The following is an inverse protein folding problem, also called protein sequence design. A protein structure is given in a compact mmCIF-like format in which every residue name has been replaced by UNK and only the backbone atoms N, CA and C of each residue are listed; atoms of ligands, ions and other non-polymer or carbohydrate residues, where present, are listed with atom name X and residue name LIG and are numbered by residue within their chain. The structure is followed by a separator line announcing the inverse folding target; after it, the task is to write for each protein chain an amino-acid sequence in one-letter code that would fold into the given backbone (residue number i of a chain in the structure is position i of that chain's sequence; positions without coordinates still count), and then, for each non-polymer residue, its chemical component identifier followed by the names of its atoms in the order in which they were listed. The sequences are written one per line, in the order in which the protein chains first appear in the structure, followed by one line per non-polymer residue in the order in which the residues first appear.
data_IF_429909616879
#
_entry.id   IF_429909616879
#
_cell.length_a   1.000
_cell.length_b   1.000
_cell.length_c   1.000
_cell.angle_alpha   90.00
_cell.angle_beta   90.00
_cell.angle_gamma   90.00
#
_symmetry.space_group_name_H-M   'P 1'
#
loop_
_entity.id
_entity.type
_entity.pdbx_description
1 polymer ?
#
# COMPACT_ATOMS: atom_id res chain seq x y z
N UNK A 1 9.15 -37.45 -3.41
CA UNK A 1 10.25 -36.68 -4.09
C UNK A 1 11.76 -37.65 -3.73
N UNK A 2 12.30 -37.67 -4.68
CA UNK A 2 13.45 -38.43 -5.33
C UNK A 2 14.88 -37.73 -4.64
N UNK A 3 15.30 -37.68 -3.72
CA UNK A 3 16.46 -36.60 -3.24
C UNK A 3 17.48 -37.11 -4.08
N UNK A 4 17.53 -36.32 -5.44
CA UNK A 4 18.64 -36.82 -6.67
C UNK A 4 19.78 -36.10 -6.26
N UNK A 5 20.84 -36.64 -4.98
CA UNK A 5 22.39 -36.02 -4.36
C UNK A 5 23.03 -36.93 -5.95
N UNK A 6 23.76 -35.59 -6.20
CA UNK A 6 24.85 -35.98 -7.51
C UNK A 6 26.18 -35.42 -6.55
N UNK A 7 27.09 -36.52 -7.25
CA UNK A 7 28.31 -35.87 -6.59
C UNK A 7 29.14 -35.03 -7.34
N UNK A 8 30.14 -34.06 -6.93
CA UNK A 8 31.30 -33.64 -7.38
C UNK A 8 32.36 -34.64 -7.90
N UNK A 9 32.86 -34.55 -8.73
CA UNK A 9 32.93 -33.39 -10.04
C UNK A 9 31.65 -33.32 -11.02
N UNK A 10 30.91 -34.34 -11.15
CA UNK A 10 29.94 -34.89 -12.37
C UNK A 10 28.51 -33.92 -11.83
N UNK A 11 28.47 -33.63 -10.98
CA UNK A 11 27.60 -32.63 -10.67
C UNK A 11 27.80 -31.40 -9.99
N UNK A 12 27.62 -30.40 -11.06
CA UNK A 12 27.87 -28.88 -11.24
C UNK A 12 26.83 -27.90 -11.05
N UNK A 13 25.79 -27.40 -10.75
CA UNK A 13 24.84 -26.76 -10.29
C UNK A 13 24.97 -25.71 -11.20
N UNK A 14 26.20 -25.14 -10.69
CA UNK A 14 26.35 -23.52 -11.05
C UNK A 14 26.42 -23.70 -13.18
N UNK A 15 26.31 -24.92 -13.59
CA UNK A 15 26.61 -25.26 -14.94
C UNK A 15 25.51 -24.77 -15.61
N UNK A 16 24.67 -24.23 -15.25
CA UNK A 16 23.26 -23.97 -15.86
C UNK A 16 22.87 -22.25 -15.91
N UNK A 17 23.92 -21.98 -14.80
CA UNK A 17 24.47 -20.26 -14.64
C UNK A 17 24.98 -19.54 -15.62
N UNK A 18 26.08 -20.32 -16.26
CA UNK A 18 27.38 -19.80 -17.03
C UNK A 18 26.85 -19.20 -18.26
N UNK A 19 26.01 -19.80 -18.68
CA UNK A 19 26.00 -18.99 -20.66
C UNK A 19 24.33 -18.35 -20.23
N UNK A 20 24.14 -17.20 -20.70
CA UNK A 20 22.72 -16.49 -20.78
C UNK A 20 21.62 -17.30 -21.00
N UNK A 21 21.91 -18.17 -22.35
CA UNK A 21 20.28 -19.42 -22.90
C UNK A 21 20.18 -19.82 -21.91
N UNK A 22 21.21 -20.69 -21.19
CA UNK A 22 20.77 -21.19 -19.92
C UNK A 22 20.15 -21.06 -19.26
N UNK A 23 21.06 -19.81 -18.46
CA UNK A 23 19.85 -19.01 -17.41
C UNK A 23 18.55 -19.22 -17.47
N UNK A 24 18.42 -18.20 -18.79
CA UNK A 24 16.90 -18.10 -19.36
C UNK A 24 16.22 -19.70 -19.50
N UNK A 25 16.97 -20.48 -19.84
CA UNK A 25 15.96 -22.01 -19.89
C UNK A 25 15.62 -22.39 -18.32
N UNK A 26 16.77 -22.24 -17.44
CA UNK A 26 16.18 -22.71 -16.38
C UNK A 26 15.32 -21.41 -15.20
N UNK A 27 15.04 -20.54 -15.56
CA UNK A 27 14.36 -19.01 -15.09
C UNK A 27 12.71 -19.67 -15.06
N UNK A 28 12.45 -19.77 -13.46
CA UNK A 28 11.26 -20.07 -12.61
C UNK A 28 10.19 -18.99 -12.36
N UNK A 29 10.93 -17.65 -12.66
CA UNK A 29 10.02 -16.32 -12.66
C UNK A 29 10.61 -15.81 -13.49
N UNK A 30 9.45 -14.71 -14.27
CA UNK A 30 9.53 -13.49 -15.18
C UNK A 30 8.82 -12.82 -14.74
N UNK A 31 9.50 -11.95 -14.81
CA UNK A 31 8.91 -10.10 -14.31
C UNK A 31 8.45 -9.91 -15.35
N UNK A 32 6.95 -9.20 -15.42
CA UNK A 32 6.04 -8.61 -16.01
C UNK A 32 5.48 -7.33 -15.54
N UNK A 33 5.20 -6.77 -16.49
CA UNK A 33 4.09 -5.39 -15.56
C UNK A 33 3.00 -5.58 -15.26
N UNK A 34 2.46 -6.75 -14.82
CA UNK A 34 0.92 -7.48 -14.45
C UNK A 34 1.53 -7.86 -12.99
N UNK A 35 2.93 -8.09 -12.60
CA UNK A 35 3.38 -8.24 -11.28
C UNK A 35 3.60 -6.41 -10.37
N UNK A 36 3.43 -5.93 -11.13
CA UNK A 36 4.11 -4.22 -10.55
C UNK A 36 2.92 -3.82 -9.85
N UNK A 37 2.88 -2.67 -8.66
CA UNK A 37 2.31 -1.97 -7.96
C UNK A 37 3.03 -0.78 -7.33
N UNK A 38 2.28 0.57 -8.33
CA UNK A 38 3.28 2.07 -8.10
C UNK A 38 2.99 2.36 -6.53
N UNK A 39 3.81 2.61 -5.92
CA UNK A 39 3.41 3.43 -4.76
C UNK A 39 3.57 5.39 -4.90
N UNK A 40 2.89 5.72 -4.15
CA UNK A 40 2.42 7.32 -4.74
C UNK A 40 2.51 8.09 -3.36
N UNK A 41 3.19 8.96 -3.17
CA UNK A 41 2.83 9.70 -1.96
C UNK A 41 1.93 10.98 -2.18
N UNK A 42 1.04 11.34 -1.71
CA UNK A 42 -0.04 11.97 -2.02
C UNK A 42 -0.08 13.11 -0.20
N UNK A 43 -0.26 14.57 -0.87
CA UNK A 43 -0.02 15.49 0.18
C UNK A 43 -1.55 16.42 -0.21
N UNK A 44 -1.68 17.22 0.79
CA UNK A 44 -2.43 18.42 0.28
C UNK A 44 -2.10 19.49 -0.05
N UNK A 45 -3.19 20.13 -0.81
CA UNK A 45 -2.18 21.75 -1.72
C UNK A 45 -3.05 21.65 -2.85
N UNK A 46 -2.76 22.30 -3.90
CA UNK A 46 -2.72 22.17 -5.46
C UNK A 46 -1.75 22.69 -6.01
N UNK A 47 -1.18 21.92 -7.37
CA UNK A 47 0.09 21.91 -8.20
C UNK A 47 1.18 21.89 -7.11
N UNK A 48 1.60 20.83 -6.35
CA UNK A 48 2.27 20.26 -5.91
C UNK A 48 2.91 19.16 -6.10
N UNK A 49 4.26 19.25 -6.25
CA UNK A 49 5.48 18.70 -6.71
C UNK A 49 6.67 18.24 -5.99
N UNK A 50 6.50 18.05 -4.63
CA UNK A 50 7.25 18.08 -3.13
C UNK A 50 8.55 16.55 -3.43
N UNK A 51 9.53 16.89 -3.99
CA UNK A 51 11.12 15.74 -3.64
C UNK A 51 11.26 15.43 -2.68
N UNK A 52 10.92 13.84 -2.10
CA UNK A 52 11.18 13.63 -1.00
C UNK A 52 12.87 13.09 -0.83
N UNK A 53 13.81 13.76 -0.26
CA UNK A 53 15.36 14.03 0.06
C UNK A 53 15.85 12.81 -0.01
N UNK A 54 14.73 11.45 1.14
CA UNK A 54 15.16 10.60 1.10
C UNK A 54 15.50 9.23 -0.01
N UNK A 55 14.63 9.60 -0.76
CA UNK A 55 14.21 8.43 -1.94
C UNK A 55 14.52 9.73 -3.24
N UNK A 56 15.43 9.71 -3.44
CA UNK A 56 15.97 10.08 -5.22
C UNK A 56 15.09 9.63 -6.08
N UNK A 57 14.44 10.77 -6.74
CA UNK A 57 13.26 10.49 -8.35
C UNK A 57 11.80 10.06 -7.52
N UNK A 58 11.52 10.10 -6.11
CA UNK A 58 10.46 10.47 -5.62
C UNK A 58 9.87 11.03 -4.66
N UNK A 59 8.54 11.62 -5.14
CA UNK A 59 7.78 13.17 -4.80
C UNK A 59 6.63 12.91 -4.31
N UNK A 60 6.54 13.75 -3.33
CA UNK A 60 5.01 13.87 -3.33
C UNK A 60 4.18 14.62 -3.73
N UNK A 61 2.67 14.71 -4.34
CA UNK A 61 2.19 14.79 -5.61
C UNK A 61 0.60 15.34 -4.71
N UNK A 62 0.08 16.77 -5.07
CA UNK A 62 -0.85 17.26 -4.53
C UNK A 62 -1.67 16.15 -5.32
N UNK A 63 -3.33 15.57 -5.32
CA UNK A 63 -4.15 15.08 -5.88
C UNK A 63 -4.54 15.61 -7.33
N UNK A 64 -4.02 16.51 -7.55
CA UNK A 64 -4.09 17.21 -9.00
C UNK A 64 -2.68 16.67 -10.40
N UNK A 65 -1.86 17.00 -9.03
CA UNK A 65 -0.09 16.54 -9.81
C UNK A 65 -0.31 14.65 -9.94
N UNK A 66 -0.87 14.30 -8.74
CA UNK A 66 -0.76 12.42 -8.71
C UNK A 66 -1.38 12.08 -10.10
N UNK A 67 -2.42 12.41 -10.84
CA UNK A 67 -3.60 12.08 -11.83
C UNK A 67 -2.27 12.10 -12.29
N UNK A 68 -1.48 12.57 -12.65
CA UNK A 68 -0.24 12.61 -14.02
C UNK A 68 0.58 11.67 -13.76
N UNK A 69 0.83 11.19 -12.75
CA UNK A 69 1.58 10.01 -12.55
C UNK A 69 0.74 8.62 -12.52
N UNK A 70 -0.64 8.42 -12.71
CA UNK A 70 -1.56 7.24 -12.53
C UNK A 70 -1.52 7.41 -13.79
N UNK A 71 -1.75 8.61 -14.87
CA UNK A 71 -2.07 8.38 -16.03
C UNK A 71 -0.54 7.97 -17.07
N UNK A 72 0.63 7.86 -16.53
CA UNK A 72 1.93 7.34 -16.95
C UNK A 72 1.94 5.85 -16.41
N UNK A 73 1.71 5.45 -15.55
CA UNK A 73 1.52 4.30 -15.13
C UNK A 73 0.23 3.29 -15.98
N UNK A 74 -1.04 4.13 -16.28
CA UNK A 74 -2.11 3.52 -16.57
C UNK A 74 -1.55 3.08 -18.56
N UNK A 75 -0.79 3.82 -19.18
CA UNK A 75 -0.15 3.86 -20.08
C UNK A 75 1.26 2.89 -20.28
N UNK A 76 1.72 2.52 -19.70
CA UNK A 76 2.43 1.49 -19.47
C UNK A 76 1.77 0.39 -19.06
N UNK A 77 0.60 0.40 -19.09
CA UNK A 77 -0.42 -0.77 -18.00
C UNK A 77 -0.25 -1.43 -16.81
N UNK A 78 0.06 -0.12 -16.19
CA UNK A 78 0.67 -0.83 -14.63
C UNK A 78 -0.93 -0.90 -13.80
N UNK A 79 -0.97 -1.81 -13.23
CA UNK A 79 -2.77 -2.39 -13.09
C UNK A 79 -2.96 -1.97 -11.65
N UNK A 80 -1.96 -1.63 -10.82
CA UNK A 80 -2.96 -0.60 -9.76
C UNK A 80 -1.58 -0.35 -8.91
N UNK A 81 -2.02 0.73 -8.27
CA UNK A 81 -1.56 1.71 -7.55
C UNK A 81 -1.26 1.49 -6.33
N UNK A 82 -0.18 2.19 -4.87
CA UNK A 82 -0.54 1.95 -3.40
C UNK A 82 -0.21 3.19 -2.85
N UNK A 83 -1.45 3.93 -2.41
CA UNK A 83 -1.62 5.85 -1.89
C UNK A 83 -0.74 5.45 -0.49
N UNK A 84 -0.13 6.24 -0.57
CA UNK A 84 0.75 7.02 1.23
C UNK A 84 0.64 7.86 1.16
N UNK A 85 -0.42 8.57 2.23
CA UNK A 85 -0.23 10.12 2.70
C UNK A 85 0.52 11.00 3.59
N UNK A 86 0.91 12.22 3.16
CA UNK A 86 1.50 12.45 3.71
C UNK A 86 0.61 13.75 4.40
N UNK A 87 0.30 13.60 6.25
CA UNK A 87 -0.15 14.44 6.58
C UNK A 87 0.71 15.95 7.57
N UNK A 88 0.17 16.76 7.50
CA UNK A 88 0.78 17.91 8.18
C UNK A 88 0.59 17.66 9.74
N UNK A 89 1.80 18.04 10.19
CA UNK A 89 1.76 17.69 11.89
C UNK A 89 0.62 18.37 12.75
N UNK A 90 0.36 19.52 12.19
CA UNK A 90 -0.39 20.35 12.50
C UNK A 90 -2.16 19.31 13.03
N UNK A 91 -2.03 18.82 11.99
CA UNK A 91 -3.59 17.59 11.61
C UNK A 91 -3.43 17.04 12.49
N UNK A 92 -2.62 15.99 12.76
CA UNK A 92 -1.72 15.26 13.67
C UNK A 92 -2.78 15.21 15.17
N UNK A 93 -3.10 14.18 16.00
CA UNK A 93 -3.64 14.04 17.02
C UNK A 93 -3.19 12.57 17.75
N UNK A 94 -3.13 12.41 19.16
CA UNK A 94 -2.60 11.34 19.90
C UNK A 94 -3.74 10.04 19.20
N UNK A 95 -4.67 10.28 19.40
CA UNK A 95 -6.27 9.07 18.54
C UNK A 95 -5.58 8.86 17.09
N UNK A 96 -4.96 9.80 16.19
CA UNK A 96 -5.02 9.66 15.11
C UNK A 96 -6.75 9.71 14.61
N UNK A 97 -7.45 10.77 15.13
CA UNK A 97 -8.59 10.81 14.44
C UNK A 97 -9.10 11.13 13.24
N UNK A 98 -8.19 11.62 12.36
CA UNK A 98 -8.42 11.72 10.45
C UNK A 98 -8.10 10.29 9.97
N UNK A 99 -7.39 9.74 10.43
CA UNK A 99 -7.42 7.93 10.05
C UNK A 99 -9.44 7.79 9.62
N UNK A 100 -9.94 8.00 10.21
CA UNK A 100 -11.34 7.82 10.61
C UNK A 100 -12.40 9.25 9.91
N UNK A 101 -11.78 10.07 9.33
CA UNK A 101 -12.51 11.09 8.89
C UNK A 101 -12.82 10.42 7.05
N UNK A 102 -14.10 10.12 6.61
CA UNK A 102 -14.49 10.07 5.32
C UNK A 102 -14.14 11.33 4.59
N UNK A 103 -13.84 12.36 4.62
CA UNK A 103 -13.62 13.68 4.08
C UNK A 103 -11.52 13.49 4.04
N UNK A 104 -11.20 12.77 4.82
CA UNK A 104 -9.62 12.93 4.79
C UNK A 104 -8.80 13.03 3.35
N UNK A 105 -7.50 12.76 3.54
CA UNK A 105 -6.97 13.27 2.15
C UNK A 105 -6.78 11.75 1.30
N UNK A 106 -6.55 10.60 1.84
CA UNK A 106 -6.87 9.30 1.00
C UNK A 106 -8.19 9.11 0.62
N UNK A 107 -9.28 9.38 1.54
CA UNK A 107 -10.88 9.37 0.65
C UNK A 107 -10.64 10.10 -0.27
N UNK A 108 -10.29 11.55 -0.54
CA UNK A 108 -10.55 12.41 -1.78
C UNK A 108 -9.64 12.03 -2.74
N UNK A 109 -8.48 11.46 -2.68
CA UNK A 109 -7.37 11.00 -3.93
C UNK A 109 -8.28 9.82 -4.14
N UNK A 110 -8.76 8.84 -3.39
CA UNK A 110 -9.43 7.72 -4.06
C UNK A 110 -10.14 7.61 -4.85
N UNK A 111 -11.55 8.61 -4.36
CA UNK A 111 -12.18 9.22 -5.42
C UNK A 111 -12.36 9.93 -6.39
N UNK A 112 -11.18 11.00 -5.92
CA UNK A 112 -10.75 11.56 -7.51
C UNK A 112 -9.72 10.78 -8.43
N UNK A 113 -9.20 9.95 -8.15
CA UNK A 113 -8.65 8.42 -8.97
C UNK A 113 -9.83 7.92 -9.60
N UNK A 114 -10.47 7.24 -8.81
CA UNK A 114 -11.64 6.17 -9.69
C UNK A 114 -12.81 6.97 -10.30
N UNK A 115 -12.72 8.04 -10.13
CA UNK A 115 -13.74 9.18 -11.10
C UNK A 115 -12.82 9.59 -12.43
N UNK A 116 -11.73 9.80 -12.40
CA UNK A 116 -10.36 9.57 -13.63
C UNK A 116 -10.05 8.63 -14.03
N UNK A 117 -9.49 7.50 -13.38
CA UNK A 117 -8.94 6.13 -13.72
C UNK A 117 -10.24 4.85 -12.92
N UNK A 118 -11.44 4.42 -13.65
CA UNK A 118 -11.87 3.49 -12.98
C UNK A 118 -11.38 2.28 -12.82
N UNK A 119 -10.59 2.30 -14.10
CA UNK A 119 -10.10 0.51 -13.78
C UNK A 119 -8.78 0.24 -13.55
N UNK A 120 -7.73 1.46 -13.11
CA UNK A 120 -6.71 1.13 -12.14
C UNK A 120 -7.50 0.69 -10.60
N UNK A 121 -6.57 -0.43 -9.97
CA UNK A 121 -6.55 -0.93 -8.90
C UNK A 121 -6.03 -0.08 -7.67
N UNK A 122 -6.54 0.45 -6.71
CA UNK A 122 -6.09 1.63 -5.54
C UNK A 122 -5.50 0.50 -4.51
N UNK A 123 -4.66 0.45 -3.85
CA UNK A 123 -4.21 -0.01 -2.72
C UNK A 123 -4.11 0.82 -1.57
N UNK A 124 -4.73 0.76 -0.41
CA UNK A 124 -4.71 1.53 0.67
C UNK A 124 -3.75 0.74 2.12
N UNK A 125 -2.91 1.77 2.45
CA UNK A 125 -2.19 1.40 4.06
C UNK A 125 -3.76 1.18 4.99
N UNK A 126 -3.36 0.39 5.72
CA UNK A 126 -4.17 0.90 7.05
C UNK A 126 -3.53 0.52 8.07
N UNK A 127 -2.83 2.07 8.26
CA UNK A 127 -1.89 2.06 9.46
C UNK A 127 -2.27 3.63 10.36
N UNK A 128 -2.11 3.92 11.26
CA UNK A 128 -2.30 5.56 12.20
C UNK A 128 -1.14 6.18 12.16
N UNK A 129 0.29 5.60 12.04
CA UNK A 129 1.39 6.51 12.15
C UNK A 129 1.36 7.71 11.27
N UNK A 130 0.66 7.81 10.17
CA UNK A 130 0.55 9.05 8.85
C UNK A 130 -0.37 10.05 10.04
N UNK A 131 -1.00 9.65 11.24
CA UNK A 131 -2.21 9.92 11.63
C UNK A 131 -2.11 10.68 13.33
N UNK A 132 -0.97 9.93 13.61
CA UNK A 132 -0.68 10.23 14.84
C UNK A 132 0.27 11.32 15.27
N UNK A 133 0.40 11.97 16.26
CA UNK A 133 1.98 12.88 16.37
C UNK A 133 2.85 12.17 16.99
N UNK A 134 2.32 10.99 17.96
CA UNK A 134 3.68 10.54 18.18
C UNK A 134 4.47 9.53 17.34
N UNK A 135 3.85 9.39 16.17
CA UNK A 135 4.11 7.96 14.85
C UNK A 135 4.32 6.90 15.29
N UNK A 136 3.91 6.76 15.87
CA UNK A 136 3.11 5.10 16.03
C UNK A 136 1.85 4.62 15.24
N UNK A 137 2.23 3.31 14.73
CA UNK A 137 1.06 2.54 14.35
C UNK A 137 -0.38 2.38 14.96
N UNK A 138 0.11 2.09 16.10
CA UNK A 138 -1.39 2.10 17.44
C UNK A 138 -1.39 3.26 18.55
N UNK A 139 -2.43 2.95 18.60
CA UNK A 139 -2.76 4.41 19.86
C UNK A 139 -2.26 3.66 20.99
N UNK A 140 -1.66 4.68 22.00
CA UNK A 140 -0.80 4.67 22.96
C UNK A 140 -1.96 4.74 24.09
N UNK A 141 -1.81 4.42 25.39
CA UNK A 141 -2.71 4.31 26.50
C UNK A 141 -1.79 3.82 27.76
N UNK A 142 -1.80 4.99 28.78
CA UNK A 142 -0.98 4.65 29.67
C UNK A 142 0.47 4.35 29.43
N UNK A 143 1.25 4.67 28.34
CA UNK A 143 2.72 4.53 27.60
C UNK A 143 3.06 3.23 27.16
N UNK A 144 1.85 2.55 26.66
CA UNK A 144 1.82 1.32 25.81
C UNK A 144 0.90 1.23 24.98
N UNK A 145 1.30 0.33 23.85
CA UNK A 145 -0.20 0.24 22.76
C UNK A 145 -1.12 -0.70 23.11
N UNK A 146 -2.47 -0.10 22.90
CA UNK A 146 -3.62 -0.70 23.15
C UNK A 146 -3.90 -1.56 21.66
N UNK A 147 -3.52 -2.65 21.93
CA UNK A 147 -3.70 -3.94 20.36
C UNK A 147 -5.29 -3.50 19.91
N UNK A 148 -6.21 -3.80 21.19
CA UNK A 148 -8.12 -3.81 20.98
C UNK A 148 -8.64 -2.48 20.57
N UNK A 149 -7.77 -1.01 20.96
CA UNK A 149 -8.76 0.61 20.76
C UNK A 149 -7.99 0.49 19.01
N UNK A 150 -7.00 0.08 19.39
CA UNK A 150 -6.08 0.34 17.79
C UNK A 150 -7.17 -0.78 16.83
N UNK A 151 -7.44 -2.07 16.93
CA UNK A 151 -8.39 -2.95 15.65
C UNK A 151 -9.58 -1.82 15.81
N UNK A 152 -10.11 -1.15 16.72
CA UNK A 152 -11.59 -1.00 16.80
C UNK A 152 -11.34 0.71 15.68
N UNK A 153 -10.28 1.01 15.50
CA UNK A 153 -10.37 2.42 14.64
C UNK A 153 -9.31 1.95 13.65
N UNK A 154 -9.01 1.12 12.96
CA UNK A 154 -8.14 -0.01 11.87
C UNK A 154 -9.52 0.13 11.18
N UNK A 155 -10.41 -0.96 12.33
CA UNK A 155 -11.40 -1.21 11.13
C UNK A 155 -12.66 -0.21 10.77
N UNK A 156 -12.18 1.09 11.33
CA UNK A 156 -12.89 2.10 11.11
C UNK A 156 -12.39 2.74 9.47
N UNK A 157 -11.17 2.92 9.66
CA UNK A 157 -10.29 3.36 8.54
C UNK A 157 -10.27 2.61 7.20
N UNK A 158 -10.33 1.01 7.35
CA UNK A 158 -10.48 0.45 6.02
C UNK A 158 -11.82 0.77 5.58
N UNK A 159 -12.91 0.72 6.26
CA UNK A 159 -13.90 0.79 5.72
C UNK A 159 -14.38 2.13 4.95
N UNK A 160 -13.77 2.88 5.47
CA UNK A 160 -14.08 4.41 4.72
C UNK A 160 -13.18 4.15 3.65
N UNK A 161 -12.36 3.98 3.60
CA UNK A 161 -11.03 3.62 2.31
C UNK A 161 -12.08 2.79 1.44
N UNK A 162 -12.54 1.27 1.67
CA UNK A 162 -13.21 0.81 0.87
C UNK A 162 -14.40 1.62 0.52
N UNK A 163 -15.17 2.47 1.56
CA UNK A 163 -16.50 2.76 0.94
C UNK A 163 -16.21 4.39 0.02
N UNK A 164 -14.94 4.26 0.03
CA UNK A 164 -13.91 5.45 -1.21
C UNK A 164 -14.30 5.01 -2.40
N UNK A 165 -13.76 3.99 -2.03
CA UNK A 165 -14.04 2.77 -3.84
C UNK A 165 -12.11 2.36 -3.84
N UNK A 166 -11.59 2.26 -2.86
CA UNK A 166 -10.14 1.41 -2.24
C UNK A 166 -10.40 0.06 -2.97
N UNK A 167 -9.73 -0.58 -3.72
CA UNK A 167 -9.99 -2.14 -3.95
C UNK A 167 -9.13 -3.16 -3.29
N UNK A 168 -8.45 -2.96 -2.37
CA UNK A 168 -7.20 -3.02 -1.91
C UNK A 168 -6.89 -2.62 -0.44
N UNK A 169 -7.39 -3.50 0.71
CA UNK A 169 -7.04 -2.90 2.28
C UNK A 169 -5.53 -3.42 2.60
N UNK A 170 -4.60 -2.91 2.96
CA UNK A 170 -3.09 -3.39 3.08
C UNK A 170 -2.93 -2.70 4.71
N UNK A 171 -3.33 -3.53 5.51
CA UNK A 171 -3.22 -3.10 7.18
C UNK A 171 -1.57 -3.38 7.36
N UNK A 172 -0.32 -2.32 7.28
CA UNK A 172 0.94 -2.81 7.42
C UNK A 172 1.07 -2.14 8.82
N UNK A 173 0.25 -1.82 10.11
CA UNK A 173 0.01 -2.16 11.67
C UNK A 173 0.71 -3.52 12.01
N UNK A 174 1.14 -3.71 13.17
CA UNK A 174 1.73 -4.54 13.78
C UNK A 174 0.77 -5.58 15.26
N UNK A 175 -0.77 -4.85 14.92
CA UNK A 175 -1.64 -5.11 16.10
C UNK A 175 -2.41 -6.41 15.58
N UNK A 176 -2.22 -7.33 16.38
CA UNK A 176 -2.73 -8.62 16.64
C UNK A 176 -4.12 -8.71 16.04
N UNK A 177 -4.23 -9.94 15.54
CA UNK A 177 -5.76 -10.15 14.75
C UNK A 177 -6.09 -9.28 13.71
N UNK A 178 -5.71 -8.38 13.26
CA UNK A 178 -5.99 -7.17 12.81
C UNK A 178 -6.35 -7.62 10.93
N UNK A 179 -5.77 -8.35 10.56
CA UNK A 179 -6.36 -8.94 9.62
C UNK A 179 -7.76 -9.54 8.98
N UNK A 180 -8.00 -10.72 10.30
CA UNK A 180 -9.65 -11.01 10.52
C UNK A 180 -10.50 -10.00 10.89
N UNK A 181 -10.13 -9.00 11.69
CA UNK A 181 -11.17 -8.18 12.52
C UNK A 181 -11.46 -6.86 10.91
N UNK A 182 -10.90 -6.76 10.13
CA UNK A 182 -10.74 -5.82 8.87
C UNK A 182 -11.90 -6.79 8.02
N UNK A 183 -11.50 -7.70 7.66
CA UNK A 183 -12.08 -8.64 6.78
C UNK A 183 -13.43 -8.89 7.26
N UNK A 184 -13.57 -9.67 8.27
CA UNK A 184 -15.27 -9.45 9.05
C UNK A 184 -15.78 -7.77 9.09
N UNK A 185 -15.14 -7.35 9.05
CA UNK A 185 -16.17 -5.60 9.14
C UNK A 185 -16.23 -5.81 7.62
N UNK A 186 -15.02 -5.78 6.74
CA UNK A 186 -15.57 -5.40 5.25
C UNK A 186 -16.91 -6.12 4.60
N UNK A 187 -17.39 -7.57 5.18
CA UNK A 187 -17.97 -8.63 4.92
C UNK A 187 -19.26 -8.49 5.25
N UNK A 188 -19.11 -7.73 6.75
CA UNK A 188 -20.57 -7.53 7.04
C UNK A 188 -21.01 -6.31 6.33
N UNK A 189 -20.56 -5.00 5.92
CA UNK A 189 -20.80 -4.39 5.39
C UNK A 189 -20.92 -4.29 4.07
N UNK A 190 -21.17 -5.77 3.42
CA UNK A 190 -21.27 -5.54 1.75
C UNK A 190 -20.09 -5.09 0.69
N UNK A 191 -19.32 -5.34 1.58
CA UNK A 191 -17.60 -4.70 0.83
C UNK A 191 -16.80 -6.57 0.54
N UNK A 192 -17.37 -7.31 0.19
CA UNK A 192 -16.90 -8.78 0.37
C UNK A 192 -15.38 -9.02 -0.74
N UNK A 193 -15.71 -7.85 -2.21
CA UNK A 193 -15.04 -7.68 -3.04
C UNK A 193 -13.53 -6.84 -3.26
N UNK A 194 -13.88 -5.99 -1.53
CA UNK A 194 -12.25 -5.52 -1.22
C UNK A 194 -11.80 -6.27 -0.58
#
# INVERSE_FOLDING_TARGET
MTNIQGNFPSTRLRRNRMKEFSRRLVAENNLNVNDLILPLFVCDGNKIEDPIQSMPGVSRFSIDKVLTQIEKASKLNIPAIALFPQIDSTLKDSDGKLATDENNLVCRSIQTIKKTFPNIGIMCDVALDPFTDHGHDGLVVNNKIDNDKTLDVLEKQALIQANAGCDIIAPSDMMDGRVGRIRNALDKNNLQDT
#
